data_IF_836018889883
#
_entry.id   IF_836018889883
#
_cell.length_a   1.000
_cell.length_b   1.000
_cell.length_c   1.000
_cell.angle_alpha   90.00
_cell.angle_beta   90.00
_cell.angle_gamma   90.00
#
_symmetry.space_group_name_H-M   'P 1'
#
loop_
_entity.id
_entity.type
_entity.pdbx_description
1 polymer ?
#
# COMPACT_ATOMS: atom_id res chain seq x y z
N UNK A 1 -9.57 4.60 1.32
CA UNK A 1 -8.51 4.10 1.35
C UNK A 1 -8.71 3.85 -0.22
N UNK A 2 -7.86 4.21 -1.36
CA UNK A 2 -7.77 3.61 -2.83
C UNK A 2 -6.91 2.01 -2.43
N UNK A 3 -7.71 0.79 -2.93
CA UNK A 3 -7.36 -0.61 -2.74
C UNK A 3 -7.29 -1.44 -4.19
N UNK A 4 -6.91 -2.42 -4.06
CA UNK A 4 -6.79 -3.03 -5.68
C UNK A 4 -7.23 -4.19 -5.10
N UNK A 5 -7.76 -5.21 -6.09
CA UNK A 5 -8.60 -6.46 -5.66
C UNK A 5 -7.45 -7.52 -6.38
N UNK A 6 -6.96 -8.63 -5.44
CA UNK A 6 -5.51 -9.16 -5.67
C UNK A 6 -6.55 -10.16 -6.26
N UNK A 7 -6.12 -10.86 -7.39
CA UNK A 7 -6.87 -12.03 -8.73
C UNK A 7 -6.52 -13.40 -8.19
N UNK A 8 -5.55 -13.59 -7.38
CA UNK A 8 -5.33 -14.91 -6.76
C UNK A 8 -6.26 -15.07 -5.14
N UNK A 9 -5.68 -14.14 -4.67
CA UNK A 9 -5.95 -14.04 -3.37
C UNK A 9 -8.10 -13.47 -2.83
N UNK A 10 -7.67 -12.73 -3.98
CA UNK A 10 -9.73 -12.48 -4.06
C UNK A 10 -9.90 -11.60 -2.84
N UNK A 11 -9.19 -10.78 -2.08
CA UNK A 11 -8.87 -9.80 -0.76
C UNK A 11 -8.71 -8.41 -1.57
N UNK A 12 -8.98 -7.80 -1.23
CA UNK A 12 -8.57 -6.17 -1.40
C UNK A 12 -7.28 -5.84 -0.36
N UNK A 13 -6.08 -5.30 -1.17
CA UNK A 13 -4.89 -5.10 -0.49
C UNK A 13 -4.92 -3.85 -0.90
N UNK A 14 -3.73 -3.05 -0.19
CA UNK A 14 -2.80 -1.93 -0.47
C UNK A 14 -2.75 -1.57 -1.72
N UNK A 15 -2.41 -0.59 -2.76
CA UNK A 15 -0.90 -0.80 -3.85
C UNK A 15 0.34 -1.14 -3.59
N UNK A 16 0.86 -1.89 -3.79
CA UNK A 16 2.22 -1.65 -3.62
C UNK A 16 3.15 -3.27 -4.25
N UNK A 17 4.63 -3.04 -4.04
CA UNK A 17 5.20 -3.92 -4.94
C UNK A 17 6.82 -3.72 -4.09
N UNK A 18 7.62 -4.30 -5.28
CA UNK A 18 8.56 -4.42 -4.79
C UNK A 18 9.65 -2.91 -5.17
N UNK A 19 10.87 -2.94 -4.98
CA UNK A 19 11.36 -1.22 -4.81
C UNK A 19 12.52 -1.50 -5.89
N UNK A 20 12.36 -0.67 -7.03
CA UNK A 20 13.56 -0.82 -8.39
C UNK A 20 14.92 -0.32 -7.40
N UNK A 21 15.95 -0.58 -8.47
CA UNK A 21 17.41 0.05 -8.09
C UNK A 21 17.52 1.67 -8.07
N UNK A 22 17.89 2.06 -7.65
CA UNK A 22 17.68 3.51 -7.35
C UNK A 22 16.89 4.51 -6.69
N UNK A 23 15.47 3.90 -6.66
CA UNK A 23 14.00 4.55 -5.82
C UNK A 23 14.27 4.38 -4.16
N UNK A 24 13.91 5.38 -3.72
CA UNK A 24 13.23 5.70 -2.40
C UNK A 24 12.17 4.84 -1.99
N UNK A 25 11.72 4.00 -0.75
CA UNK A 25 10.62 3.12 -0.88
C UNK A 25 9.54 4.39 -1.07
N UNK A 26 9.32 5.67 -0.80
CA UNK A 26 8.26 6.63 -0.73
C UNK A 26 7.83 6.95 -2.18
N UNK A 27 9.23 6.60 -3.24
CA UNK A 27 9.07 6.76 -4.51
C UNK A 27 8.21 5.32 -5.35
N UNK A 28 9.28 4.38 -4.52
CA UNK A 28 8.37 2.87 -5.09
C UNK A 28 6.93 3.39 -4.52
N UNK A 29 6.33 3.76 -3.58
CA UNK A 29 4.85 3.63 -3.14
C UNK A 29 3.95 4.09 -3.80
N UNK A 30 4.21 5.78 -4.79
CA UNK A 30 4.06 6.24 -5.53
C UNK A 30 3.93 6.18 -7.01
N UNK A 31 5.14 5.11 -7.32
CA UNK A 31 5.19 4.33 -8.78
C UNK A 31 3.58 3.26 -8.92
N UNK A 32 4.31 2.44 -7.47
CA UNK A 32 3.43 1.47 -7.72
C UNK A 32 1.56 1.74 -7.45
N UNK A 33 1.64 2.58 -7.25
CA UNK A 33 -0.50 3.68 -7.00
C UNK A 33 -0.58 3.57 -8.47
N UNK A 34 0.49 4.55 -8.76
CA UNK A 34 0.44 4.79 -10.38
C UNK A 34 0.22 3.80 -11.61
N UNK A 35 1.10 2.86 -11.56
CA UNK A 35 0.62 1.48 -12.38
C UNK A 35 -0.03 0.58 -11.88
N UNK A 36 -0.77 0.31 -10.35
CA UNK A 36 -1.48 -0.67 -10.73
C UNK A 36 -3.28 0.09 -10.61
N UNK A 37 -2.86 1.57 -10.29
CA UNK A 37 -4.11 1.89 -10.26
C UNK A 37 -4.69 3.54 -11.07
N UNK A 38 -3.25 3.99 -11.91
CA UNK A 38 -3.53 4.63 -12.78
C UNK A 38 -3.65 6.49 -11.62
N UNK A 39 -3.67 6.30 -10.59
CA UNK A 39 -3.87 7.97 -9.50
C UNK A 39 -2.58 7.91 -9.48
N UNK A 40 -2.99 9.34 -9.66
CA UNK A 40 -0.97 10.26 -9.30
C UNK A 40 -1.76 10.87 -7.71
N UNK A 41 -0.40 10.08 -7.01
CA UNK A 41 -0.17 10.65 -6.09
C UNK A 41 0.90 11.73 -5.27
N UNK A 42 1.30 12.16 -4.31
CA UNK A 42 2.07 12.69 -3.26
C UNK A 42 2.14 12.49 -2.29
N UNK A 43 3.63 11.66 -1.50
CA UNK A 43 3.54 11.83 -0.27
C UNK A 43 3.38 12.73 0.40
N UNK A 44 2.54 12.37 1.46
CA UNK A 44 2.21 12.97 2.86
C UNK A 44 3.11 14.26 3.13
N UNK A 45 3.17 15.16 3.97
CA UNK A 45 3.93 16.11 4.38
C UNK A 45 4.19 15.69 5.58
N UNK A 46 3.22 14.53 6.15
CA UNK A 46 3.80 13.87 7.60
C UNK A 46 5.48 13.27 7.24
N UNK A 47 5.67 12.54 6.26
CA UNK A 47 7.17 11.66 5.84
C UNK A 47 8.24 13.04 5.67
N UNK A 48 8.00 14.11 4.98
CA UNK A 48 9.17 14.60 4.77
C UNK A 48 9.46 15.49 6.41
N UNK A 49 8.66 15.72 7.05
CA UNK A 49 8.65 16.39 8.62
C UNK A 49 9.72 14.91 9.41
N UNK A 50 9.08 14.07 9.53
CA UNK A 50 9.45 12.75 10.40
C UNK A 50 10.75 11.72 9.70
N UNK A 51 10.78 12.02 8.26
CA UNK A 51 11.46 11.00 7.49
C UNK A 51 11.80 9.48 7.69
N UNK A 52 10.98 9.07 7.69
CA UNK A 52 10.40 7.69 7.72
C UNK A 52 9.39 7.35 7.60
N UNK A 53 8.93 5.76 7.20
CA UNK A 53 7.77 5.13 6.58
C UNK A 53 7.03 5.45 7.99
N UNK A 54 5.30 5.32 7.46
CA UNK A 54 4.39 5.43 8.25
C UNK A 54 4.54 3.71 9.38
N UNK A 55 4.80 2.84 8.82
CA UNK A 55 5.04 1.27 9.61
C UNK A 55 6.04 0.62 8.77
N UNK A 56 6.50 -0.22 9.43
CA UNK A 56 7.36 -1.43 8.47
C UNK A 56 6.32 -2.71 9.07
N UNK A 57 5.23 -3.62 8.46
CA UNK A 57 5.13 -4.72 8.36
C UNK A 57 6.20 -5.28 8.28
N UNK A 58 6.08 -6.46 8.65
CA UNK A 58 7.35 -7.97 8.57
C UNK A 58 6.10 -8.96 8.74
N UNK A 59 5.93 -10.00 7.97
CA UNK A 59 4.98 -11.13 7.38
C UNK A 59 6.41 -11.96 6.39
N UNK A 60 5.53 -13.52 6.99
CA UNK A 60 6.91 -14.37 6.09
C UNK A 60 5.66 -14.58 5.14
N UNK A 61 6.42 -14.99 3.67
CA UNK A 61 5.87 -15.43 2.55
C UNK A 61 6.24 -16.56 2.31
N UNK A 62 5.22 -17.97 2.02
CA UNK A 62 5.47 -19.14 1.60
C UNK A 62 6.41 -19.48 0.45
N UNK A 63 7.24 -20.39 0.26
CA UNK A 63 7.94 -20.51 -1.16
C UNK A 63 6.83 -20.88 -2.54
N UNK A 64 7.05 -20.49 -3.54
CA UNK A 64 6.17 -20.13 -4.21
C UNK A 64 7.23 -21.20 -5.28
N UNK A 65 7.10 -22.16 -5.63
CA UNK A 65 7.44 -23.00 -6.95
C UNK A 65 7.31 -22.41 -8.10
N UNK A 66 6.38 -22.05 -8.49
CA UNK A 66 5.57 -21.24 -9.80
C UNK A 66 6.61 -20.51 -10.26
N UNK A 67 7.42 -19.68 -9.04
CA UNK A 67 7.93 -18.32 -9.23
C UNK A 67 9.15 -18.59 -9.13
N UNK A 68 9.50 -19.75 -8.94
CA UNK A 68 11.12 -20.22 -8.15
C UNK A 68 11.50 -19.08 -6.87
N UNK A 69 10.58 -19.06 -6.16
CA UNK A 69 11.05 -17.98 -5.39
C UNK A 69 10.72 -19.04 -3.71
N UNK A 70 11.90 -18.87 -3.49
CA UNK A 70 12.07 -19.91 -1.55
C UNK A 70 11.39 -18.72 -0.64
N UNK A 71 10.69 -19.81 0.47
CA UNK A 71 10.00 -18.96 1.88
C UNK A 71 11.34 -17.90 2.13
N UNK A 72 10.44 -16.51 2.50
CA UNK A 72 11.62 -15.60 3.12
C UNK A 72 10.29 -14.70 3.50
N UNK A 73 11.06 -13.55 4.04
CA UNK A 73 10.17 -12.11 4.71
C UNK A 73 9.96 -11.40 3.54
N UNK A 74 8.72 -10.57 3.94
CA UNK A 74 8.42 -9.19 3.54
C UNK A 74 8.61 -8.23 4.37
N UNK A 75 9.30 -6.94 4.22
CA UNK A 75 9.52 -5.96 4.75
C UNK A 75 8.49 -4.36 4.08
N UNK A 76 7.21 -4.51 4.68
CA UNK A 76 6.52 -3.56 3.77
C UNK A 76 6.58 -2.25 4.44
N UNK A 77 7.44 -1.47 3.90
CA UNK A 77 7.43 -0.15 3.89
C UNK A 77 6.14 0.40 4.09
N UNK A 78 5.26 1.23 4.72
CA UNK A 78 3.87 1.80 4.04
C UNK A 78 4.02 3.16 4.46
N UNK A 79 3.58 3.80 3.43
CA UNK A 79 3.67 4.96 3.12
C UNK A 79 1.99 5.95 3.10
N UNK A 80 1.90 6.49 3.70
CA UNK A 80 0.72 7.91 3.17
C UNK A 80 1.10 8.91 2.37
N UNK A 81 0.02 8.50 1.34
CA UNK A 81 -0.11 9.27 -0.05
C UNK A 81 -1.61 9.78 -0.17
N UNK A 82 -1.07 11.39 -0.65
CA UNK A 82 -2.75 11.86 -0.78
C UNK A 82 -2.71 12.14 -2.35
N UNK A 83 -3.94 12.56 -2.45
CA UNK A 83 -4.75 13.08 -3.54
C UNK A 83 -5.12 14.71 -3.27
N UNK A 84 -5.32 15.51 -4.18
CA UNK A 84 -6.30 16.37 -4.08
C UNK A 84 -7.57 16.42 -4.44
N UNK A 85 -8.29 15.73 -5.00
CA UNK A 85 -9.41 15.24 -5.56
C UNK A 85 -9.49 13.57 -5.40
N UNK A 86 -10.49 13.15 -5.02
CA UNK A 86 -10.75 11.66 -5.28
C UNK A 86 -10.83 11.07 -6.58
N UNK A 87 -10.00 10.34 -7.37
CA UNK A 87 -10.04 10.51 -9.07
C UNK A 87 -10.94 8.90 -9.20
N UNK A 88 -11.50 9.07 -10.31
CA UNK A 88 -11.79 8.02 -10.72
C UNK A 88 -10.66 7.07 -10.91
N UNK A 89 -10.91 5.96 -10.25
CA UNK A 89 -9.07 5.07 -10.25
C UNK A 89 -9.11 4.16 -11.97
N UNK A 90 -8.40 4.30 -12.86
CA UNK A 90 -8.23 3.85 -13.71
C UNK A 90 -7.76 2.62 -14.18
N UNK A 91 -7.69 1.74 -14.91
CA UNK A 91 -7.35 0.46 -15.13
C UNK A 91 -6.60 0.55 -15.31
N UNK A 92 -5.10 0.56 -14.52
CA UNK A 92 -4.05 0.66 -14.67
C UNK A 92 -3.35 -0.98 -15.51
N UNK A 93 -2.94 -1.61 -14.29
CA UNK A 93 -2.26 -3.23 -14.58
C UNK A 93 -3.46 -4.06 -14.95
N UNK A 94 -4.62 -3.37 -15.37
CA UNK A 94 -6.00 -4.16 -15.78
C UNK A 94 -6.64 -4.68 -14.09
N UNK A 95 -6.04 -4.06 -13.16
CA UNK A 95 -7.03 -4.58 -11.56
C UNK A 95 -8.10 -4.33 -11.69
N UNK A 96 -8.84 -4.62 -10.64
CA UNK A 96 -10.37 -4.32 -10.21
C UNK A 96 -9.80 -3.19 -9.07
N UNK A 97 -9.91 -2.16 -8.80
CA UNK A 97 -9.73 -0.85 -8.09
C UNK A 97 -10.45 -0.16 -7.76
N UNK A 98 -10.74 -0.01 -6.48
CA UNK A 98 -12.11 0.90 -6.02
C UNK A 98 -11.47 2.14 -4.32
N UNK A 99 -12.52 2.84 -4.04
CA UNK A 99 -11.92 3.32 -3.03
C UNK A 99 -13.02 2.86 -1.96
N UNK A 100 -12.70 2.77 -0.88
CA UNK A 100 -13.17 1.59 0.59
C UNK A 100 -12.84 2.40 1.77
N UNK A 101 -14.29 2.45 2.25
CA UNK A 101 -14.14 2.64 3.73
C UNK A 101 -13.21 2.31 4.67
N UNK A 102 -12.85 2.90 5.41
CA UNK A 102 -12.03 2.44 6.68
C UNK A 102 -12.70 1.00 7.51
N UNK A 103 -13.68 1.18 7.23
CA UNK A 103 -14.95 0.21 7.76
C UNK A 103 -15.28 -1.52 7.10
N UNK A 104 -14.61 -1.03 5.84
CA UNK A 104 -14.97 -2.22 4.92
C UNK A 104 -13.77 -3.06 4.41
N UNK A 105 -12.30 -2.57 5.32
CA UNK A 105 -11.02 -3.20 5.28
C UNK A 105 -10.87 -4.36 5.92
N UNK A 106 -10.95 -5.46 5.33
CA UNK A 106 -11.19 -6.81 6.04
C UNK A 106 -9.46 -7.56 6.45
N UNK A 107 -8.31 -6.72 5.61
CA UNK A 107 -6.64 -7.06 5.25
C UNK A 107 -6.54 -6.85 7.12
N UNK A 108 -6.42 -8.03 7.88
CA UNK A 108 -5.61 -8.05 9.09
C UNK A 108 -4.44 -7.10 9.45
N UNK A 109 -3.48 -7.12 8.52
CA UNK A 109 -2.21 -6.32 8.61
C UNK A 109 -2.68 -5.02 8.64
N UNK A 110 -3.94 -5.09 8.61
CA UNK A 110 -3.99 -3.13 7.63
C UNK A 110 -4.66 -2.90 8.86
N UNK A 111 -5.88 -3.90 9.23
CA UNK A 111 -6.40 -3.16 10.51
C UNK A 111 -5.76 -3.14 11.55
N UNK A 112 -4.81 -3.70 12.19
CA UNK A 112 -3.49 -3.70 13.01
C UNK A 112 -3.24 -1.95 13.20
N UNK A 113 -2.35 -1.72 11.71
CA UNK A 113 -1.98 -0.46 11.72
C UNK A 113 -3.40 0.58 11.53
N UNK A 114 -4.59 0.27 11.32
CA UNK A 114 -5.15 1.32 11.42
C UNK A 114 -5.73 1.66 12.97
N UNK A 115 -5.88 0.66 13.79
CA UNK A 115 -5.83 0.49 14.91
C UNK A 115 -4.45 1.28 16.09
N UNK A 116 -3.40 1.37 15.21
CA UNK A 116 -1.97 1.97 15.81
C UNK A 116 -2.08 3.52 15.60
N UNK A 117 -2.89 3.65 14.39
CA UNK A 117 -2.85 4.87 13.98
C UNK A 117 -3.87 5.86 14.64
N UNK A 118 -4.95 5.07 14.82
CA UNK A 118 -6.32 5.66 15.79
C UNK A 118 -5.62 6.00 17.14
N UNK A 119 -4.90 4.64 17.85
CA UNK A 119 -4.67 5.10 19.07
C UNK A 119 -3.82 6.33 19.09
N UNK A 120 -2.91 6.47 18.21
CA UNK A 120 -1.58 7.59 18.14
C UNK A 120 -2.21 9.30 17.42
N UNK A 121 -3.60 9.19 17.31
CA UNK A 121 -4.47 10.06 16.54
C UNK A 121 -3.78 10.59 15.38
N UNK A 122 -3.17 9.52 14.42
CA UNK A 122 -2.52 9.89 13.30
C UNK A 122 -3.45 9.60 11.94
N UNK A 123 -4.82 9.23 12.65
CA UNK A 123 -5.54 8.62 10.98
C UNK A 123 -6.55 9.49 10.57
N UNK A 124 -6.68 10.81 10.86
CA UNK A 124 -7.33 12.25 9.92
C UNK A 124 -6.30 13.02 10.46
N UNK A 125 -5.06 13.26 11.21
CA UNK A 125 -4.21 14.21 10.61
C UNK A 125 -3.34 14.82 9.57
#
# INVERSE_FOLDING_TARGET
MLMIFHPYLKIWLQPGGHIDAGETPGQAAQREVREETGVHTEVHPWHARHLMPLDIDIHPIAENPHKQEPAHYHYDFRYRLRVNDIPNPGQGEGLKVGWKALDEIDEPWLQDLIAKLEHQGLLLA
#
